data_IF_714892920107
#
_entry.id   IF_714892920107
#
_cell.length_a   1.000
_cell.length_b   1.000
_cell.length_c   1.000
_cell.angle_alpha   90.00
_cell.angle_beta   90.00
_cell.angle_gamma   90.00
#
_symmetry.space_group_name_H-M   'P 1'
#
loop_
_entity.id
_entity.type
_entity.pdbx_description
1 polymer ?
#
# COMPACT_ATOMS: atom_id res chain seq x y z
N UNK A 1 -3.93 -31.13 -5.42
CA UNK A 1 -4.69 -30.23 -6.12
C UNK A 1 -3.45 -28.32 -6.43
N UNK A 2 -2.23 -28.50 -6.13
CA UNK A 2 -1.75 -27.37 -6.05
C UNK A 2 -0.63 -27.27 -7.32
N UNK A 3 -0.72 -27.73 -8.50
CA UNK A 3 -0.01 -27.73 -8.59
C UNK A 3 0.15 -26.17 -9.63
N UNK A 4 0.21 -24.57 -8.77
CA UNK A 4 -0.21 -23.80 -9.59
C UNK A 4 1.14 -23.66 -10.37
N UNK A 5 1.34 -23.10 -11.57
CA UNK A 5 1.99 -22.94 -12.66
C UNK A 5 2.84 -21.73 -12.41
N UNK A 6 4.14 -22.17 -12.50
CA UNK A 6 5.05 -21.21 -11.73
C UNK A 6 5.05 -19.71 -12.75
N UNK A 7 4.93 -19.73 -14.11
CA UNK A 7 4.42 -18.36 -14.22
C UNK A 7 3.50 -17.54 -13.86
N UNK A 8 1.99 -18.40 -13.16
CA UNK A 8 1.18 -17.54 -12.39
C UNK A 8 1.47 -16.64 -11.44
N UNK A 9 2.16 -16.95 -10.20
CA UNK A 9 2.96 -17.05 -9.22
C UNK A 9 4.16 -15.30 -9.54
N UNK A 10 4.61 -15.55 -10.66
CA UNK A 10 5.55 -14.50 -11.46
C UNK A 10 4.22 -13.43 -11.41
N UNK A 11 3.21 -13.10 -11.86
CA UNK A 11 2.44 -12.37 -11.93
C UNK A 11 1.47 -11.89 -10.99
N UNK A 12 1.51 -12.45 -9.50
CA UNK A 12 1.19 -12.30 -8.52
C UNK A 12 2.22 -11.59 -7.83
N UNK A 13 3.71 -11.81 -8.02
CA UNK A 13 5.01 -11.26 -7.06
C UNK A 13 5.05 -9.80 -8.08
N UNK A 14 4.81 -9.53 -8.77
CA UNK A 14 5.23 -8.62 -9.56
C UNK A 14 3.61 -7.19 -9.13
N UNK A 15 2.37 -7.64 -9.06
CA UNK A 15 0.96 -7.16 -8.69
C UNK A 15 1.62 -6.79 -7.42
N UNK A 16 2.13 -7.55 -6.05
CA UNK A 16 2.64 -7.29 -4.74
C UNK A 16 3.51 -6.55 -4.32
N UNK A 17 4.52 -6.33 -5.76
CA UNK A 17 5.68 -4.95 -5.76
C UNK A 17 4.52 -3.66 -5.75
N UNK A 18 4.05 -3.63 -6.47
CA UNK A 18 2.90 -2.39 -7.27
C UNK A 18 1.77 -1.64 -5.98
N UNK A 19 1.22 -3.08 -5.15
CA UNK A 19 0.79 -2.60 -4.00
C UNK A 19 1.47 -1.96 -3.12
N UNK A 20 2.52 -2.23 -3.04
CA UNK A 20 3.36 -1.99 -1.96
C UNK A 20 3.79 -0.42 -2.30
N UNK A 21 4.12 0.00 -3.40
CA UNK A 21 4.32 1.27 -3.69
C UNK A 21 2.75 1.98 -3.60
N UNK A 22 1.78 1.62 -3.80
CA UNK A 22 0.97 2.54 -3.87
C UNK A 22 0.47 2.58 -2.68
N UNK A 23 0.90 1.77 -1.73
CA UNK A 23 0.74 2.01 0.07
C UNK A 23 1.45 3.23 0.59
N UNK A 24 1.90 2.90 0.62
CA UNK A 24 3.73 4.01 0.58
C UNK A 24 3.10 5.58 0.06
N UNK A 25 2.69 5.40 -1.60
CA UNK A 25 2.30 6.78 -1.73
C UNK A 25 1.08 7.54 -0.91
N UNK A 26 0.33 7.28 -0.43
CA UNK A 26 -0.90 7.67 0.80
C UNK A 26 -0.09 8.50 1.57
N UNK A 27 0.37 7.75 2.43
CA UNK A 27 1.62 8.58 3.54
C UNK A 27 2.26 9.67 3.07
N UNK A 28 3.39 9.40 1.69
CA UNK A 28 4.13 10.49 0.92
C UNK A 28 3.56 11.42 0.74
N UNK A 29 2.63 11.66 -0.31
CA UNK A 29 1.98 12.52 -0.44
C UNK A 29 1.18 13.53 0.52
N UNK A 30 0.69 12.91 1.73
CA UNK A 30 0.68 13.76 2.97
C UNK A 30 1.71 14.32 3.31
N UNK A 31 3.25 14.11 3.58
CA UNK A 31 4.01 14.10 4.51
C UNK A 31 4.48 14.88 3.88
N UNK A 32 4.19 15.26 2.10
CA UNK A 32 4.91 16.17 1.17
C UNK A 32 4.17 17.53 1.41
N UNK A 33 2.61 17.09 1.15
CA UNK A 33 1.72 18.32 1.23
C UNK A 33 2.16 19.20 2.69
N UNK A 34 1.86 18.38 3.72
CA UNK A 34 2.24 19.17 5.34
C UNK A 34 3.82 19.70 4.82
N UNK A 35 4.78 19.57 4.71
CA UNK A 35 6.12 20.11 4.07
C UNK A 35 5.74 21.67 3.30
N UNK A 36 4.83 21.57 2.28
CA UNK A 36 4.28 22.66 2.08
C UNK A 36 4.37 23.78 2.27
N UNK A 37 3.00 23.26 3.23
CA UNK A 37 2.48 24.35 4.12
C UNK A 37 3.06 24.81 5.00
N UNK A 38 4.01 23.92 5.60
CA UNK A 38 4.78 24.51 6.72
C UNK A 38 6.01 25.57 6.16
N UNK A 39 6.49 25.36 5.11
CA UNK A 39 7.54 26.02 4.42
C UNK A 39 6.86 27.50 3.87
N UNK A 40 5.34 27.28 3.57
CA UNK A 40 5.03 28.28 2.91
C UNK A 40 4.20 29.22 4.12
N UNK A 41 4.38 28.85 5.19
CA UNK A 41 3.49 29.37 6.73
C UNK A 41 4.53 29.86 7.43
N UNK A 42 6.06 29.38 7.71
CA UNK A 42 7.09 30.03 8.18
C UNK A 42 7.76 31.33 7.05
N UNK A 43 7.58 31.43 5.80
CA UNK A 43 8.29 31.94 5.19
C UNK A 43 6.90 33.48 4.96
N UNK A 44 5.74 33.35 4.93
CA UNK A 44 4.74 33.88 4.92
C UNK A 44 4.90 34.62 6.71
N UNK A 45 4.77 34.36 7.91
CA UNK A 45 5.15 35.08 9.25
C UNK A 45 6.57 35.65 9.11
N UNK A 46 7.69 35.36 8.58
CA UNK A 46 8.96 36.18 8.21
C UNK A 46 9.22 37.16 7.30
N UNK A 47 7.72 37.51 6.35
CA UNK A 47 7.43 38.31 5.57
C UNK A 47 6.78 39.76 5.87
N UNK A 48 5.95 38.94 7.16
CA UNK A 48 4.84 40.08 8.09
C UNK A 48 5.50 41.03 8.71
N UNK A 49 6.67 40.13 9.88
CA UNK A 49 7.64 40.62 10.27
C UNK A 49 8.88 42.00 9.89
N UNK A 50 9.14 41.24 8.67
CA UNK A 50 10.45 42.25 7.94
C UNK A 50 10.53 42.84 6.57
N UNK A 51 8.49 43.00 6.14
CA UNK A 51 8.39 43.39 5.12
C UNK A 51 9.14 43.57 3.49
N UNK A 52 10.03 42.83 3.56
CA UNK A 52 11.26 42.48 2.65
C UNK A 52 10.44 41.59 1.45
N UNK A 53 10.42 41.85 0.32
CA UNK A 53 9.66 41.35 -0.75
C UNK A 53 10.63 40.07 -1.25
N UNK A 54 11.37 40.13 -0.92
CA UNK A 54 12.94 38.70 -1.29
C UNK A 54 12.86 37.88 -0.58
N UNK A 55 11.61 37.59 0.46
CA UNK A 55 11.01 36.17 0.94
C UNK A 55 10.55 36.45 0.52
N UNK A 56 9.19 36.34 -0.52
CA UNK A 56 8.00 36.37 -1.44
C UNK A 56 8.87 35.40 -2.69
N UNK A 57 9.94 35.69 -3.28
CA UNK A 57 10.20 35.18 -4.46
C UNK A 57 10.98 33.40 -4.34
N UNK A 58 11.40 33.51 -3.14
CA UNK A 58 12.05 32.51 -2.16
C UNK A 58 11.09 31.49 -1.75
N UNK A 59 9.90 31.83 -1.66
CA UNK A 59 9.10 31.16 -1.20
C UNK A 59 8.08 30.54 -2.64
N UNK A 60 7.53 31.65 -3.67
CA UNK A 60 7.54 31.12 -4.81
C UNK A 60 8.42 29.64 -5.58
N UNK A 61 9.39 29.79 -5.73
CA UNK A 61 10.63 28.78 -6.08
C UNK A 61 10.45 27.31 -5.15
N UNK A 62 10.50 27.20 -4.30
CA UNK A 62 10.44 26.30 -2.96
C UNK A 62 8.99 25.87 -3.26
N UNK A 63 8.06 26.19 -3.40
CA UNK A 63 6.21 25.71 -3.71
C UNK A 63 6.42 24.77 -5.33
N UNK A 64 7.51 25.52 -6.34
CA UNK A 64 7.47 25.26 -7.56
C UNK A 64 8.38 23.99 -7.54
N UNK A 65 9.07 24.09 -6.60
CA UNK A 65 9.76 22.55 -6.63
C UNK A 65 9.30 21.46 -5.91
N UNK A 66 9.00 21.76 -4.83
CA UNK A 66 7.59 20.46 -4.24
C UNK A 66 6.68 20.38 -5.29
N UNK A 67 6.00 21.24 -5.90
CA UNK A 67 5.18 21.05 -6.56
C UNK A 67 5.51 20.11 -8.13
N UNK A 68 6.83 20.53 -8.43
CA UNK A 68 7.28 19.45 -9.56
C UNK A 68 7.80 18.04 -9.13
N UNK A 69 8.71 18.12 -7.71
CA UNK A 69 8.36 16.69 -6.92
C UNK A 69 7.74 15.79 -7.15
N UNK A 70 6.19 16.33 -6.57
CA UNK A 70 4.97 15.47 -6.15
C UNK A 70 4.00 15.30 -7.55
N UNK A 71 4.69 16.11 -8.71
CA UNK A 71 3.62 15.53 -9.85
C UNK A 71 4.80 14.34 -10.58
N UNK A 72 5.96 14.40 -10.69
CA UNK A 72 6.57 12.87 -10.73
C UNK A 72 6.62 12.36 -9.99
N UNK A 73 6.20 12.03 -8.69
CA UNK A 73 5.78 11.37 -7.58
C UNK A 73 4.67 10.54 -8.16
N UNK A 74 4.12 11.42 -8.42
CA UNK A 74 2.47 10.89 -8.56
C UNK A 74 2.57 9.76 -10.37
N UNK A 75 3.41 10.54 -10.94
CA UNK A 75 3.27 9.76 -12.61
C UNK A 75 4.15 8.67 -12.19
N UNK A 76 4.99 8.71 -11.52
CA UNK A 76 5.47 6.78 -11.08
C UNK A 76 4.61 6.21 -10.80
N UNK A 77 3.88 6.73 -9.68
CA UNK A 77 3.23 5.78 -9.02
C UNK A 77 1.74 5.56 -9.95
N UNK A 78 1.42 6.46 -10.47
CA UNK A 78 0.29 6.08 -11.76
C UNK A 78 0.74 4.69 -12.42
N UNK A 79 2.25 4.71 -13.10
CA UNK A 79 2.46 3.92 -14.12
C UNK A 79 2.99 2.62 -13.34
N UNK A 80 3.42 2.25 -12.21
CA UNK A 80 3.08 1.33 -11.51
C UNK A 80 1.73 0.78 -11.12
N UNK A 81 1.09 1.50 -10.37
CA UNK A 81 -0.33 0.91 -10.24
C UNK A 81 -1.10 0.21 -11.51
N UNK A 82 -0.95 0.91 -12.40
CA UNK A 82 -1.34 0.59 -13.53
C UNK A 82 -1.25 -0.64 -14.22
N UNK A 83 0.33 -0.69 -13.70
CA UNK A 83 0.64 -1.97 -14.52
C UNK A 83 0.18 -3.15 -13.44
N UNK A 84 0.49 -3.30 -12.35
CA UNK A 84 -0.20 -4.02 -11.01
C UNK A 84 -1.75 -4.25 -11.18
N UNK A 85 -2.52 -3.41 -11.79
CA UNK A 85 -4.26 -3.63 -11.81
C UNK A 85 -4.45 -4.73 -12.90
N UNK A 86 -3.58 -4.26 -14.29
CA UNK A 86 -3.10 -5.05 -15.63
C UNK A 86 -3.11 -6.76 -15.22
N UNK A 87 -1.86 -6.48 -14.57
CA UNK A 87 -1.33 -7.75 -14.05
C UNK A 87 -2.47 -8.91 -13.26
N UNK A 88 -3.08 -8.25 -12.47
CA UNK A 88 -3.61 -9.01 -11.60
C UNK A 88 -5.23 -9.31 -12.29
N UNK A 89 -5.51 -8.19 -13.07
CA UNK A 89 -6.90 -8.86 -13.91
C UNK A 89 -6.81 -9.82 -14.90
N UNK A 90 -5.73 -9.72 -15.56
CA UNK A 90 -5.37 -10.85 -16.19
C UNK A 90 -5.06 -12.50 -15.70
N UNK A 91 -4.42 -12.12 -14.66
CA UNK A 91 -4.23 -13.29 -13.39
C UNK A 91 -5.57 -13.89 -13.39
N UNK A 92 -6.28 -12.93 -12.88
CA UNK A 92 -8.33 -13.18 -12.22
C UNK A 92 -8.63 -14.10 -13.56
N UNK A 93 -8.42 -13.41 -15.00
CA UNK A 93 -9.11 -14.18 -16.21
C UNK A 93 -8.61 -15.65 -16.60
N UNK A 94 -7.42 -15.63 -16.16
CA UNK A 94 -6.94 -17.22 -16.17
C UNK A 94 -7.51 -18.24 -15.21
N UNK A 95 -7.14 -17.65 -14.38
CA UNK A 95 -7.81 -18.48 -13.11
C UNK A 95 -9.36 -18.85 -13.36
N UNK A 96 -9.91 -17.97 -13.75
CA UNK A 96 -11.36 -17.87 -13.56
C UNK A 96 -11.67 -19.05 -14.62
N UNK A 97 -10.90 -18.80 -15.85
CA UNK A 97 -10.87 -19.64 -17.31
C UNK A 97 -10.79 -21.14 -17.25
N UNK A 98 -9.76 -21.55 -15.95
CA UNK A 98 -9.26 -22.88 -15.49
C UNK A 98 -10.44 -23.34 -14.29
N UNK A 99 -11.32 -22.78 -13.78
CA UNK A 99 -11.82 -23.28 -12.88
C UNK A 99 -13.03 -23.65 -13.47
N UNK A 100 -13.65 -22.60 -14.67
CA UNK A 100 -14.58 -23.38 -15.50
C UNK A 100 -14.33 -24.39 -16.26
N UNK A 101 -13.12 -24.33 -17.05
CA UNK A 101 -12.98 -25.62 -17.84
C UNK A 101 -12.86 -27.31 -16.73
N UNK A 102 -12.26 -27.04 -15.65
CA UNK A 102 -12.09 -28.28 -14.78
C UNK A 102 -13.47 -28.54 -13.97
N UNK A 103 -14.39 -27.55 -13.77
CA UNK A 103 -15.77 -27.86 -13.30
C UNK A 103 -16.66 -28.38 -14.41
N UNK A 104 -16.11 -28.23 -15.57
CA UNK A 104 -17.04 -28.76 -16.75
C UNK A 104 -16.71 -29.88 -16.85
N UNK A 105 -15.49 -30.30 -17.49
CA UNK A 105 -14.85 -31.65 -17.63
C UNK A 105 -15.06 -32.63 -16.33
N UNK A 106 -15.36 -31.65 -14.61
CA UNK A 106 -15.83 -32.87 -13.76
C UNK A 106 -17.57 -33.10 -14.21
N UNK A 107 -18.37 -32.11 -14.60
CA UNK A 107 -19.41 -32.52 -14.80
C UNK A 107 -19.93 -33.35 -15.58
N UNK A 108 -19.23 -33.57 -16.94
CA UNK A 108 -19.20 -34.73 -17.89
C UNK A 108 -18.73 -35.88 -17.45
N UNK A 109 -17.91 -36.35 -16.68
CA UNK A 109 -17.96 -37.02 -15.85
C UNK A 109 -18.97 -37.75 -14.43
N UNK A 110 -20.21 -37.18 -14.54
CA UNK A 110 -20.88 -37.77 -13.73
C UNK A 110 -21.97 -38.50 -14.00
N UNK A 111 -22.30 -39.33 -13.19
CA UNK A 111 -23.50 -40.57 -13.58
C UNK A 111 -24.60 -39.83 -14.28
N UNK A 112 -25.90 -40.61 -14.80
CA UNK A 112 -26.74 -39.93 -15.54
C UNK A 112 -27.88 -40.11 -14.23
N UNK A 113 -27.92 -40.94 -13.72
CA UNK A 113 -28.37 -40.82 -12.22
C UNK A 113 -28.48 -39.62 -11.47
N UNK A 114 -27.22 -38.59 -11.54
CA UNK A 114 -27.39 -37.65 -10.57
C UNK A 114 -27.57 -37.05 -11.28
N UNK A 115 -28.17 -36.59 -12.20
CA UNK A 115 -29.00 -35.47 -13.29
C UNK A 115 -30.38 -35.58 -13.26
N UNK A 116 -30.79 -36.85 -12.84
CA UNK A 116 -32.58 -37.05 -12.15
C UNK A 116 -32.75 -36.41 -10.83
N UNK A 117 -32.26 -36.20 -10.14
CA UNK A 117 -31.91 -35.26 -8.94
C UNK A 117 -32.90 -33.84 -9.28
N UNK A 118 -34.07 -33.46 -8.85
CA UNK A 118 -35.04 -31.99 -8.78
C UNK A 118 -33.69 -31.00 -8.43
N UNK A 119 -33.15 -30.92 -7.72
CA UNK A 119 -31.56 -30.18 -7.37
C UNK A 119 -30.19 -30.14 -8.56
N UNK A 120 -30.15 -31.17 -9.07
CA UNK A 120 -29.14 -31.13 -9.60
C UNK A 120 -29.75 -30.78 -11.40
N UNK A 121 -30.39 -30.56 -11.80
CA UNK A 121 -31.14 -30.28 -13.41
C UNK A 121 -30.07 -29.82 -14.04
N UNK A 122 -29.56 -30.20 -15.36
CA UNK A 122 -28.70 -29.71 -16.10
C UNK A 122 -28.99 -27.96 -16.17
N UNK A 123 -29.82 -27.14 -15.80
CA UNK A 123 -30.35 -25.69 -15.70
C UNK A 123 -29.74 -25.62 -14.75
N UNK A 124 -29.69 -26.29 -13.85
CA UNK A 124 -29.42 -25.56 -12.16
C UNK A 124 -27.84 -25.43 -12.09
N UNK A 125 -27.25 -26.52 -12.22
CA UNK A 125 -26.10 -27.00 -12.31
C UNK A 125 -25.36 -26.09 -13.48
N UNK A 126 -25.99 -25.61 -14.54
CA UNK A 126 -25.61 -24.84 -15.79
C UNK A 126 -24.90 -22.78 -14.80
N UNK A 127 -25.56 -23.17 -14.45
CA UNK A 127 -26.03 -21.37 -13.51
C UNK A 127 -25.43 -21.60 -12.59
N UNK A 128 -25.25 -22.86 -11.63
CA UNK A 128 -24.27 -23.00 -10.51
C UNK A 128 -23.26 -22.91 -11.33
N UNK A 129 -22.15 -23.72 -12.30
CA UNK A 129 -21.33 -23.79 -12.97
C UNK A 129 -20.79 -22.12 -13.39
N UNK A 130 -21.63 -20.77 -13.34
CA UNK A 130 -21.60 -19.85 -14.32
C UNK A 130 -21.01 -19.68 -13.02
N UNK A 131 -21.91 -19.52 -11.85
CA UNK A 131 -21.65 -18.43 -10.87
C UNK A 131 -20.56 -18.98 -9.74
N UNK A 132 -20.10 -19.83 -9.91
CA UNK A 132 -19.26 -20.31 -8.32
C UNK A 132 -17.48 -20.11 -8.74
N UNK A 133 -17.45 -20.01 -9.88
CA UNK A 133 -16.08 -19.96 -10.33
C UNK A 133 -16.44 -18.23 -10.68
N UNK A 134 -17.24 -17.27 -10.89
CA UNK A 134 -17.23 -16.24 -11.10
C UNK A 134 -17.30 -15.50 -9.80
N UNK A 135 -17.67 -16.23 -8.42
CA UNK A 135 -18.10 -15.75 -7.34
C UNK A 135 -16.59 -15.87 -6.53
N UNK A 136 -15.77 -16.94 -6.60
CA UNK A 136 -14.64 -17.27 -6.38
C UNK A 136 -13.52 -16.29 -7.04
N UNK A 137 -13.91 -15.65 -7.82
CA UNK A 137 -12.92 -15.12 -8.84
C UNK A 137 -13.45 -13.42 -8.45
N UNK A 138 -14.96 -13.57 -8.27
CA UNK A 138 -14.80 -11.99 -7.57
C UNK A 138 -14.11 -11.99 -5.87
N UNK A 139 -14.10 -12.92 -4.90
CA UNK A 139 -13.42 -12.80 -3.80
C UNK A 139 -12.11 -12.78 -4.52
N UNK A 140 -11.51 -13.40 -4.91
CA UNK A 140 -10.26 -12.89 -5.52
C UNK A 140 -9.75 -11.48 -5.92
N UNK A 141 -10.40 -11.45 -6.35
CA UNK A 141 -10.27 -9.58 -7.38
C UNK A 141 -10.56 -8.76 -6.15
N UNK A 142 -11.85 -9.10 -5.15
CA UNK A 142 -11.83 -8.17 -3.62
C UNK A 142 -10.76 -8.05 -2.90
N UNK A 143 -10.37 -9.32 -3.62
CA UNK A 143 -9.06 -9.59 -2.40
C UNK A 143 -7.85 -8.66 -2.66
N UNK A 144 -7.71 -7.87 -3.28
CA UNK A 144 -7.15 -6.92 -4.16
C UNK A 144 -7.05 -5.75 -3.41
N UNK A 145 -8.34 -5.28 -2.92
CA UNK A 145 -8.83 -3.99 -1.73
C UNK A 145 -8.34 -4.47 -1.19
N UNK A 146 -8.60 -5.45 0.01
CA UNK A 146 -8.16 -6.05 1.06
C UNK A 146 -6.67 -6.13 1.33
N UNK A 147 -6.33 -6.74 0.70
CA UNK A 147 -4.20 -6.18 0.53
C UNK A 147 -4.04 -5.06 0.32
N UNK A 148 -4.53 -4.19 -0.44
CA UNK A 148 -3.71 -2.32 -0.18
C UNK A 148 -4.59 -2.14 1.24
N UNK A 149 -5.69 -2.68 1.94
CA UNK A 149 -5.91 -1.97 3.15
C UNK A 149 -5.01 -2.73 4.19
N UNK A 150 -4.51 -3.91 4.30
CA UNK A 150 -3.66 -4.64 5.28
C UNK A 150 -2.46 -3.99 4.96
N UNK A 151 -1.89 -3.80 3.76
CA UNK A 151 -0.57 -2.88 3.89
C UNK A 151 -0.82 -1.20 4.28
N UNK A 152 -2.20 -0.77 3.88
CA UNK A 152 -1.76 0.67 4.42
C UNK A 152 -2.18 0.46 6.04
N UNK A 153 -2.62 -0.56 6.59
CA UNK A 153 -2.21 -0.60 8.21
C UNK A 153 -1.23 -0.87 8.86
N UNK A 154 -1.05 -1.97 8.04
CA UNK A 154 0.91 -2.23 8.51
C UNK A 154 1.97 -1.54 8.32
N UNK A 155 2.18 -0.65 7.15
CA UNK A 155 3.29 0.07 6.79
C UNK A 155 3.20 1.79 8.05
N UNK A 156 2.50 1.75 8.12
CA UNK A 156 2.06 3.26 9.10
C UNK A 156 2.75 2.54 10.53
N UNK A 157 1.60 1.36 11.25
CA UNK A 157 2.08 0.99 12.42
C UNK A 157 3.84 0.71 12.42
N UNK A 158 4.11 0.20 11.17
CA UNK A 158 5.69 -0.43 11.29
C UNK A 158 6.79 1.41 10.98
N UNK A 159 6.19 2.33 10.44
CA UNK A 159 6.97 3.50 10.23
C UNK A 159 6.86 3.82 11.61
N UNK A 160 5.88 4.17 12.19
CA UNK A 160 5.42 4.85 13.65
C UNK A 160 6.38 3.71 14.78
N UNK A 161 6.58 2.28 14.84
CA UNK A 161 7.15 2.03 15.48
C UNK A 161 9.10 2.11 15.63
N UNK A 162 9.49 2.48 14.04
CA UNK A 162 10.55 2.98 14.03
C UNK A 162 11.20 4.35 14.09
N UNK A 163 9.88 5.19 14.31
CA UNK A 163 9.76 6.55 14.59
C UNK A 163 10.00 6.67 16.44
N UNK A 164 9.19 5.74 16.81
CA UNK A 164 8.96 5.61 18.31
C UNK A 164 10.78 4.72 18.50
N UNK A 165 10.77 4.25 18.38
CA UNK A 165 11.97 3.98 18.25
C UNK A 165 13.23 4.38 18.37
N UNK A 166 13.42 4.81 17.17
CA UNK A 166 14.42 6.29 17.19
C UNK A 166 14.49 7.20 18.02
N UNK A 167 13.26 7.89 18.29
CA UNK A 167 13.24 9.11 19.52
C UNK A 167 13.69 8.27 21.01
N UNK A 168 13.05 7.02 21.09
CA UNK A 168 13.68 6.48 22.39
C UNK A 168 15.38 5.86 22.37
N UNK A 169 15.65 5.82 20.93
CA UNK A 169 17.06 5.93 20.98
C UNK A 169 17.72 7.05 21.74
N UNK A 170 17.69 7.79 21.29
CA UNK A 170 17.67 9.61 21.79
C UNK A 170 17.36 10.06 22.60
N UNK A 171 16.25 9.43 23.42
CA UNK A 171 16.20 9.54 25.11
C UNK A 171 16.60 8.22 26.00
N UNK A 172 17.36 8.02 25.51
CA UNK A 172 18.17 6.73 26.16
C UNK A 172 19.40 7.48 26.73
N UNK A 173 20.15 8.12 25.20
CA UNK A 173 21.28 8.68 25.30
C UNK A 173 21.43 9.84 26.18
N UNK A 174 20.25 10.74 26.30
CA UNK A 174 20.61 11.54 26.82
C UNK A 174 20.70 11.17 28.30
N UNK A 175 19.68 10.38 28.69
CA UNK A 175 19.70 10.17 30.38
C UNK A 175 21.26 8.91 30.90
N UNK A 176 22.10 8.86 29.94
CA UNK A 176 22.78 7.83 30.54
C UNK A 176 24.18 9.51 30.66
N UNK A 177 24.62 10.65 29.46
CA UNK A 177 25.19 11.54 29.85
C UNK A 177 24.94 12.18 30.75
N UNK A 178 23.57 12.25 31.95
CA UNK A 178 23.48 12.87 32.55
C UNK A 178 23.74 12.17 33.88
N UNK A 179 23.67 11.41 34.06
CA UNK A 179 24.47 10.65 35.19
C UNK A 179 25.84 10.12 34.54
N UNK A 180 26.45 10.39 33.75
CA UNK A 180 27.56 10.15 33.96
C UNK A 180 28.69 11.61 34.00
N UNK A 181 27.77 12.53 34.58
CA UNK A 181 28.30 13.36 35.23
C UNK A 181 28.47 13.13 37.30
N UNK A 182 29.68 12.88 37.23
CA UNK A 182 30.14 12.48 38.79
C UNK A 182 29.88 13.77 39.40
N UNK A 183 28.99 13.58 40.54
CA UNK A 183 28.68 14.39 41.66
C UNK A 183 29.88 15.24 42.14
N UNK A 184 30.45 16.35 41.12
CA UNK A 184 31.67 16.72 41.75
C UNK A 184 31.22 18.19 42.12
N UNK A 185 30.31 18.66 43.01
CA UNK A 185 30.04 19.80 43.26
C UNK A 185 29.58 19.70 44.45
N UNK A 186 30.25 19.68 45.75
CA UNK A 186 29.78 19.19 46.84
C UNK A 186 31.29 19.41 47.93
N UNK A 187 32.65 19.78 47.52
CA UNK A 187 33.28 19.57 48.14
C UNK A 187 35.09 20.05 48.46
N UNK A 188 34.80 21.14 47.67
CA UNK A 188 35.28 22.67 47.98
C UNK A 188 34.96 24.09 48.01
N UNK A 189 34.38 24.42 49.23
CA UNK A 189 34.48 25.47 49.94
C UNK A 189 34.78 25.17 51.50
N UNK A 190 36.19 25.25 51.54
CA UNK A 190 37.32 25.26 52.50
C UNK A 190 38.22 27.02 52.35
#
# INVERSE_FOLDING_TARGET
MLRLNKMEVKYFIIGLIGTCVAGISMPASALLVTGMITSMTEQYGQYHSSGDSSHLTTMYNDVELYGILYLVGAAIVAIFTFMQVYCFKFMEEKITTRLRNTNFSGLCRQNVGFFDEKENATGALTADLATNPTKVSLLSGESHWLLSLIMLALLPFLLFGHVVRMKQMESSGLISDDLAIPEEVGGCLR
#
